data_IF_712035652600
#
_entry.id   IF_712035652600
#
_cell.length_a   1.000
_cell.length_b   1.000
_cell.length_c   1.000
_cell.angle_alpha   90.00
_cell.angle_beta   90.00
_cell.angle_gamma   90.00
#
_symmetry.space_group_name_H-M   'P 1'
#
loop_
_entity.id
_entity.type
_entity.pdbx_description
1 polymer ?
#
# COMPACT_ATOMS: atom_id res chain seq x y z
N UNK A 1 5.51 -28.88 18.64
CA UNK A 1 3.74 -29.30 18.74
C UNK A 1 3.30 -27.85 18.20
N UNK A 2 2.33 -27.93 18.20
CA UNK A 2 1.02 -26.41 17.18
C UNK A 2 1.80 -25.19 17.40
N UNK A 3 1.62 -24.41 16.10
CA UNK A 3 0.15 -24.99 15.16
C UNK A 3 0.87 -24.44 13.70
N UNK A 4 0.70 -25.16 12.71
CA UNK A 4 0.09 -24.98 11.20
C UNK A 4 -1.15 -24.02 11.43
N UNK A 5 -1.33 -22.66 10.71
CA UNK A 5 -2.48 -21.91 10.10
C UNK A 5 -1.80 -20.65 9.97
N UNK A 6 -2.24 -20.43 8.49
CA UNK A 6 -2.72 -20.49 7.25
C UNK A 6 -1.54 -19.98 6.23
N UNK A 7 -1.34 -20.77 5.32
CA UNK A 7 -1.68 -20.28 3.68
C UNK A 7 -3.00 -19.20 3.82
N UNK A 8 -2.43 -17.90 3.58
CA UNK A 8 -3.39 -17.21 2.33
C UNK A 8 -2.58 -16.48 1.67
N UNK A 9 -1.95 -17.43 0.54
CA UNK A 9 -2.32 -16.85 -0.80
C UNK A 9 -3.18 -15.71 -0.68
N UNK A 10 -3.34 -14.10 -0.82
CA UNK A 10 -4.13 -13.28 -1.51
C UNK A 10 -3.22 -12.44 -2.57
N UNK A 11 -3.10 -13.33 -3.85
CA UNK A 11 -2.70 -12.65 -4.82
C UNK A 11 -3.93 -11.50 -4.77
N UNK A 12 -3.40 -10.00 -4.39
CA UNK A 12 -4.76 -8.88 -4.78
C UNK A 12 -3.74 -7.95 -5.85
N UNK A 13 -3.72 -8.30 -7.40
CA UNK A 13 -3.72 -7.41 -8.37
C UNK A 13 -4.76 -6.89 -8.33
N UNK A 14 -4.02 -5.27 -8.73
CA UNK A 14 -5.12 -4.09 -8.68
C UNK A 14 -6.05 -3.70 -8.43
N UNK A 15 -5.65 -2.80 -7.47
CA UNK A 15 -6.41 -1.50 -7.65
C UNK A 15 -6.08 -0.21 -6.94
N UNK A 16 -4.90 0.38 -6.83
CA UNK A 16 -4.49 1.66 -6.07
C UNK A 16 -5.40 2.36 -5.74
N UNK A 17 -7.04 2.54 -5.85
CA UNK A 17 -8.01 3.54 -5.36
C UNK A 17 -8.30 3.11 -4.43
N UNK A 18 -8.84 1.50 -4.50
CA UNK A 18 -9.73 1.03 -3.41
C UNK A 18 -8.96 0.70 -2.20
N UNK A 19 -7.36 0.73 -1.95
CA UNK A 19 -6.44 0.07 -1.19
C UNK A 19 -7.02 0.79 0.41
N UNK A 20 -7.28 2.17 0.63
CA UNK A 20 -8.10 2.61 1.60
C UNK A 20 -9.00 2.19 2.08
N UNK A 21 -10.07 2.01 1.37
CA UNK A 21 -11.32 1.81 1.89
C UNK A 21 -11.37 -0.12 1.93
N UNK A 22 -10.72 -0.99 1.41
CA UNK A 22 -10.53 -2.46 1.60
C UNK A 22 -9.54 -2.29 3.22
N UNK A 23 -8.50 -1.66 3.53
CA UNK A 23 -8.08 -1.99 4.83
C UNK A 23 -9.06 -0.91 6.04
N UNK A 24 -9.93 -0.55 5.73
CA UNK A 24 -11.25 0.49 6.42
C UNK A 24 -12.06 -1.27 6.64
N UNK A 25 -12.47 -1.92 5.90
CA UNK A 25 -13.46 -2.89 5.72
C UNK A 25 -12.42 -3.97 6.72
N UNK A 26 -10.98 -4.72 6.19
CA UNK A 26 -10.55 -5.33 7.09
C UNK A 26 -10.50 -4.93 8.39
N UNK A 27 -10.35 -3.89 8.60
CA UNK A 27 -10.06 -3.18 9.99
C UNK A 27 -11.28 -3.27 10.74
N UNK A 28 -12.75 -3.28 9.85
CA UNK A 28 -13.84 -3.37 10.63
C UNK A 28 -14.35 -4.92 10.66
N UNK A 29 -14.06 -5.61 9.90
CA UNK A 29 -14.46 -7.15 10.03
C UNK A 29 -13.29 -8.09 11.12
N UNK A 30 -12.23 -7.14 11.79
CA UNK A 30 -11.51 -7.69 12.85
C UNK A 30 -11.83 -7.02 13.86
N UNK A 31 -12.94 -6.63 14.14
CA UNK A 31 -13.48 -5.51 15.44
C UNK A 31 -12.46 -4.47 15.59
N UNK A 32 -11.21 -4.40 14.90
CA UNK A 32 -10.78 -3.16 15.47
C UNK A 32 -10.79 -1.54 15.56
N UNK A 33 -10.65 -1.41 17.28
CA UNK A 33 -11.09 -0.27 17.44
C UNK A 33 -9.82 0.82 18.18
N UNK A 34 -9.67 1.89 18.17
CA UNK A 34 -8.55 2.73 18.80
C UNK A 34 -7.66 2.59 17.93
N UNK A 35 -6.62 2.43 19.00
CA UNK A 35 -5.08 2.44 18.52
C UNK A 35 -4.80 1.02 17.84
N UNK A 36 -5.54 0.39 17.81
CA UNK A 36 -5.07 -0.73 17.12
C UNK A 36 -6.06 -1.19 15.76
N UNK A 37 -7.13 -0.35 15.48
CA UNK A 37 -7.53 -0.04 14.15
C UNK A 37 -6.17 1.26 13.27
N UNK A 38 -5.84 1.85 14.03
CA UNK A 38 -4.82 3.01 13.53
C UNK A 38 -3.41 2.67 12.83
N UNK A 39 -2.79 1.37 13.96
CA UNK A 39 -1.90 0.51 13.83
C UNK A 39 -2.25 -0.22 12.42
N UNK A 40 -3.33 -0.78 12.60
CA UNK A 40 -3.71 -1.65 11.21
C UNK A 40 -3.85 -1.08 10.06
N UNK A 41 -4.76 0.20 9.92
CA UNK A 41 -4.51 0.85 9.22
C UNK A 41 -3.78 1.34 8.32
N UNK A 42 -2.71 2.00 9.44
CA UNK A 42 -0.87 2.78 8.72
C UNK A 42 -0.39 1.34 7.93
N UNK A 43 -0.62 0.28 9.08
CA UNK A 43 0.37 -0.93 8.15
C UNK A 43 -0.48 -1.41 6.90
N UNK A 44 -1.64 -1.11 7.11
CA UNK A 44 -2.65 -2.30 5.77
C UNK A 44 -2.20 -0.88 4.29
N UNK A 45 -2.31 0.19 4.67
CA UNK A 45 -1.84 1.33 3.37
C UNK A 45 -0.43 1.22 2.98
N UNK A 46 0.13 1.25 3.77
CA UNK A 46 1.68 1.09 3.87
C UNK A 46 1.65 -0.11 2.93
N UNK A 47 1.42 -1.16 3.28
CA UNK A 47 1.51 -2.47 2.57
C UNK A 47 1.13 -2.17 0.87
N UNK A 48 -0.05 -1.73 1.04
CA UNK A 48 -0.56 -1.58 -0.26
C UNK A 48 -0.19 -0.70 -1.16
N UNK A 49 1.22 -0.17 -0.27
CA UNK A 49 1.72 0.74 -1.22
C UNK A 49 1.01 2.73 -1.36
N UNK A 50 0.24 2.59 -0.68
CA UNK A 50 -0.61 4.05 -0.76
C UNK A 50 0.10 5.05 0.53
N UNK A 51 1.53 4.88 0.53
CA UNK A 51 2.04 5.92 1.51
C UNK A 51 2.39 6.77 0.84
N UNK A 52 2.16 8.12 1.26
CA UNK A 52 1.89 9.84 0.83
C UNK A 52 3.61 9.88 0.30
N UNK A 53 4.37 8.79 0.65
CA UNK A 53 6.39 9.24 0.01
C UNK A 53 6.06 9.20 -1.48
N UNK A 54 4.91 8.15 -1.73
CA UNK A 54 4.55 7.54 -3.07
C UNK A 54 3.91 8.95 -3.82
N UNK A 55 3.20 9.78 -3.13
CA UNK A 55 1.73 10.78 -3.38
C UNK A 55 3.35 11.94 -4.97
N UNK A 56 4.06 12.46 -4.11
CA UNK A 56 4.89 13.54 -4.98
C UNK A 56 5.70 12.46 -5.83
N UNK A 57 5.96 11.02 -5.94
CA UNK A 57 6.87 10.21 -6.77
C UNK A 57 5.66 10.45 -7.95
N UNK A 58 4.48 10.00 -7.92
CA UNK A 58 3.23 10.00 -8.33
C UNK A 58 3.23 10.97 -9.25
N UNK A 59 3.03 12.72 -8.35
CA UNK A 59 2.96 14.04 -9.15
C UNK A 59 3.80 14.13 -10.31
N UNK A 60 5.30 14.27 -9.76
CA UNK A 60 6.46 14.46 -10.64
C UNK A 60 6.31 13.09 -11.88
N UNK A 61 5.85 11.71 -11.39
CA UNK A 61 5.44 11.13 -12.87
C UNK A 61 4.52 11.47 -13.95
N UNK A 62 3.34 12.18 -13.26
CA UNK A 62 2.15 12.68 -13.81
C UNK A 62 2.45 13.68 -14.58
N UNK A 63 3.58 14.96 -14.09
CA UNK A 63 3.96 16.06 -14.53
C UNK A 63 5.00 15.64 -15.95
N UNK A 64 5.75 14.63 -15.64
CA UNK A 64 6.48 13.81 -16.88
C UNK A 64 5.69 13.13 -18.02
N UNK A 65 4.33 13.10 -17.84
CA UNK A 65 3.39 11.90 -18.73
C UNK A 65 3.83 10.70 -18.63
N UNK A 66 4.80 10.16 -17.61
CA UNK A 66 4.79 8.60 -17.84
C UNK A 66 3.91 8.17 -17.63
N UNK A 67 3.85 6.84 -18.19
CA UNK A 67 2.76 5.90 -18.51
C UNK A 67 2.66 4.53 -18.55
N UNK A 68 2.39 3.95 -18.24
CA UNK A 68 2.49 2.35 -18.22
C UNK A 68 4.06 1.74 -17.67
N UNK A 69 4.96 0.90 -18.22
CA UNK A 69 6.14 0.60 -17.70
C UNK A 69 6.97 1.26 -17.17
N UNK A 70 7.07 2.56 -17.74
CA UNK A 70 7.52 3.72 -17.55
C UNK A 70 7.54 4.72 -16.35
N UNK A 71 6.36 4.40 -15.91
CA UNK A 71 5.48 5.49 -14.73
C UNK A 71 5.75 4.51 -13.09
N UNK A 72 6.06 3.10 -13.69
CA UNK A 72 6.02 1.64 -12.30
C UNK A 72 7.54 2.16 -12.15
N UNK A 73 8.76 1.74 -13.38
CA UNK A 73 9.91 1.57 -13.12
C UNK A 73 10.25 3.04 -12.45
N UNK A 74 9.83 4.53 -12.47
CA UNK A 74 9.94 5.66 -12.41
C UNK A 74 9.74 5.81 -10.64
N UNK A 75 8.08 5.00 -10.15
CA UNK A 75 7.61 4.86 -9.00
C UNK A 75 8.37 4.31 -8.25
N UNK A 76 9.04 3.11 -8.84
CA UNK A 76 9.73 2.01 -7.80
C UNK A 76 11.05 2.80 -7.95
N UNK A 77 12.04 3.57 -8.53
CA UNK A 77 13.10 4.78 -7.93
C UNK A 77 12.73 5.46 -7.23
N UNK A 78 11.98 6.23 -7.04
CA UNK A 78 11.36 7.60 -6.69
C UNK A 78 11.28 7.17 -5.37
N UNK A 79 10.46 5.52 -4.93
CA UNK A 79 10.25 5.60 -3.62
C UNK A 79 11.53 4.75 -3.06
N UNK A 80 12.13 4.24 -3.61
CA UNK A 80 13.49 3.71 -3.31
C UNK A 80 14.52 4.73 -3.00
N UNK A 81 14.96 5.62 -3.66
CA UNK A 81 15.20 7.11 -3.48
C UNK A 81 14.70 7.88 -2.08
N UNK A 82 13.48 7.99 -2.21
CA UNK A 82 12.66 8.39 -0.51
C UNK A 82 13.06 7.73 0.50
N UNK A 83 12.93 6.37 0.39
CA UNK A 83 13.60 5.64 1.46
C UNK A 83 15.06 5.67 1.94
N UNK A 84 15.54 6.09 1.06
CA UNK A 84 17.59 5.94 1.15
C UNK A 84 17.44 7.19 1.90
N UNK A 85 16.55 8.55 1.89
CA UNK A 85 17.20 9.77 2.48
C UNK A 85 16.71 9.60 3.83
#
# INVERSE_FOLDING_TARGET
MKKLIGLLIVAFAATSAYAADDCAAKAAEKKLAGAAKNSFMKKCTKDAGAAPENAACAATAKEKKLAGAAKNSFMKKCSADAAAK
#
